data_IF_270235445974
#
_entry.id   IF_270235445974
#
_cell.length_a   1.000
_cell.length_b   1.000
_cell.length_c   1.000
_cell.angle_alpha   90.00
_cell.angle_beta   90.00
_cell.angle_gamma   90.00
#
_symmetry.space_group_name_H-M   'P 1'
#
loop_
_entity.id
_entity.type
_entity.pdbx_description
1 polymer ?
#
# COMPACT_ATOMS: atom_id res chain seq x y z
N UNK A 1 -10.96 -8.54 1.81
CA UNK A 1 -11.90 -7.66 0.68
C UNK A 1 -12.61 -6.66 0.67
N UNK A 2 -13.24 -6.08 1.59
CA UNK A 2 -14.07 -5.30 2.49
C UNK A 2 -12.99 -3.92 1.91
N UNK A 3 -12.20 -4.40 3.06
CA UNK A 3 -11.13 -2.96 3.08
C UNK A 3 -10.47 -2.24 1.50
N UNK A 4 -9.94 -3.66 0.92
CA UNK A 4 -9.18 -3.29 -0.33
C UNK A 4 -10.74 -2.78 -1.00
N UNK A 5 -12.19 -2.93 -0.85
CA UNK A 5 -12.85 -2.23 -1.51
C UNK A 5 -13.15 -0.72 -1.04
N UNK A 6 -12.98 -0.43 -0.02
CA UNK A 6 -12.99 0.47 0.41
C UNK A 6 -11.96 1.83 -0.25
N UNK A 7 -10.66 1.03 -0.44
CA UNK A 7 -8.99 1.80 -1.11
C UNK A 7 -9.25 2.10 -2.77
N UNK A 8 -10.49 0.92 -3.29
CA UNK A 8 -10.84 0.55 -4.85
C UNK A 8 -11.40 1.89 -4.83
N UNK A 9 -12.80 2.34 -3.79
CA UNK A 9 -13.83 3.10 -3.86
C UNK A 9 -12.82 4.80 -3.89
N UNK A 10 -11.89 5.17 -3.43
CA UNK A 10 -10.75 6.05 -3.70
C UNK A 10 -10.05 6.10 -4.74
N UNK A 11 -9.76 5.53 -4.84
CA UNK A 11 -8.43 4.86 -5.70
C UNK A 11 -8.91 3.45 -6.73
N UNK A 12 -9.40 3.89 -7.78
CA UNK A 12 -10.02 3.15 -9.17
C UNK A 12 -8.49 2.32 -9.71
N UNK A 13 -9.03 0.90 -9.45
CA UNK A 13 -7.65 0.14 -10.38
C UNK A 13 -8.14 0.11 -11.96
N UNK A 14 -8.77 0.98 -12.13
CA UNK A 14 -9.83 0.64 -13.81
C UNK A 14 -8.89 1.92 -14.63
N UNK A 15 -8.34 2.88 -14.06
CA UNK A 15 -7.26 3.91 -14.42
C UNK A 15 -6.87 4.08 -15.52
N UNK A 16 -7.21 3.34 -16.75
CA UNK A 16 -5.68 3.75 -17.56
C UNK A 16 -5.50 5.11 -18.14
N UNK A 17 -4.52 5.38 -17.43
CA UNK A 17 -3.57 6.09 -18.31
C UNK A 17 -3.64 7.49 -17.66
N UNK A 18 -4.73 8.03 -17.06
CA UNK A 18 -5.49 9.43 -16.28
C UNK A 18 -4.37 10.15 -15.60
N UNK A 19 -3.93 9.35 -14.42
CA UNK A 19 -3.59 9.24 -12.89
C UNK A 19 -4.52 9.42 -11.94
N UNK A 20 -4.54 9.28 -10.37
CA UNK A 20 -5.18 9.21 -9.77
C UNK A 20 -6.12 10.22 -9.59
N UNK A 21 -7.77 10.67 -9.72
CA UNK A 21 -8.19 11.92 -9.87
C UNK A 21 -8.23 12.57 -8.01
N UNK A 22 -8.06 13.29 -8.14
CA UNK A 22 -8.25 14.34 -6.58
C UNK A 22 -9.36 13.64 -5.43
N UNK A 23 -8.88 13.60 -4.53
CA UNK A 23 -9.70 12.90 -3.01
C UNK A 23 -10.46 14.54 -3.13
N UNK A 24 -11.41 13.75 -2.70
CA UNK A 24 -12.69 14.78 -1.94
C UNK A 24 -12.21 15.36 -0.37
N UNK A 25 -12.93 16.02 -0.08
CA UNK A 25 -12.14 16.68 1.55
C UNK A 25 -12.41 15.69 2.39
N UNK A 26 -13.39 14.67 2.24
CA UNK A 26 -14.18 14.17 3.90
C UNK A 26 -12.92 13.02 2.97
N UNK A 27 -12.48 12.25 1.98
CA UNK A 27 -12.32 11.01 1.90
C UNK A 27 -11.22 10.35 2.82
N UNK A 28 -11.57 9.26 3.21
CA UNK A 28 -10.57 8.35 4.10
C UNK A 28 -9.43 7.89 4.12
N UNK A 29 -8.38 8.03 2.76
CA UNK A 29 -7.45 7.93 2.72
C UNK A 29 -6.67 9.50 3.12
N UNK A 30 -7.22 10.81 3.09
CA UNK A 30 -6.89 12.24 3.39
C UNK A 30 -5.92 12.01 4.89
N UNK A 31 -6.23 11.39 5.69
CA UNK A 31 -6.05 10.97 6.76
C UNK A 31 -4.56 10.10 6.75
N UNK A 32 -3.80 9.37 5.81
CA UNK A 32 -2.81 8.62 5.41
C UNK A 32 -1.95 9.69 4.99
N UNK A 33 -2.52 10.55 4.70
CA UNK A 33 -1.12 11.73 3.54
C UNK A 33 -0.78 13.03 4.79
N UNK A 34 0.49 13.64 4.01
CA UNK A 34 0.52 14.71 4.73
C UNK A 34 -0.32 15.72 4.72
N UNK A 35 -0.57 16.37 5.60
CA UNK A 35 -1.16 17.72 6.10
C UNK A 35 -2.68 17.36 5.34
N UNK A 36 -3.17 16.26 5.80
CA UNK A 36 -4.63 15.91 4.75
C UNK A 36 -4.36 15.53 3.36
N UNK A 37 -3.87 15.89 2.73
CA UNK A 37 -4.20 16.21 1.27
C UNK A 37 -2.93 15.26 0.48
N UNK A 38 -3.46 14.58 -0.27
CA UNK A 38 -2.75 13.61 -1.38
C UNK A 38 -2.28 14.67 -2.66
N UNK A 39 -1.41 15.06 -2.86
CA UNK A 39 -0.81 15.59 -3.67
C UNK A 39 -0.40 15.01 -5.48
N UNK A 40 -0.06 14.18 -5.20
CA UNK A 40 0.70 12.75 -6.62
C UNK A 40 0.16 11.84 -5.87
N UNK A 41 0.14 11.16 -7.36
CA UNK A 41 -0.32 9.57 -7.77
C UNK A 41 -0.17 9.03 -6.39
N UNK A 42 1.50 8.69 -5.89
CA UNK A 42 2.42 8.19 -5.08
C UNK A 42 1.61 8.36 -4.08
N UNK A 43 1.71 9.48 -3.69
CA UNK A 43 1.01 10.23 -2.26
C UNK A 43 -0.44 9.28 -1.76
N UNK A 44 -1.26 9.59 -2.85
CA UNK A 44 -2.41 8.70 -2.89
C UNK A 44 -1.98 7.11 -2.97
N UNK A 45 -1.35 6.25 -3.36
CA UNK A 45 -1.20 5.24 -3.73
C UNK A 45 -0.36 4.90 -2.29
N UNK A 46 0.66 5.56 -1.64
CA UNK A 46 0.78 5.31 -0.24
C UNK A 46 0.10 5.27 0.96
N UNK A 47 -1.08 6.25 0.98
CA UNK A 47 -2.16 6.79 1.56
C UNK A 47 -2.63 5.41 2.26
N UNK A 48 -3.55 4.86 0.26
CA UNK A 48 -3.89 3.41 0.20
C UNK A 48 -3.29 2.41 1.13
N UNK A 49 -1.96 1.85 0.78
CA UNK A 49 -0.94 1.14 1.04
C UNK A 49 -1.24 1.50 2.78
N UNK A 50 -0.46 2.27 3.28
CA UNK A 50 -1.05 2.70 4.77
C UNK A 50 -2.33 2.11 5.87
N UNK A 51 -3.59 2.30 4.81
CA UNK A 51 -4.48 2.42 5.24
C UNK A 51 -5.25 0.67 5.37
N UNK A 52 -4.23 -0.23 4.33
CA UNK A 52 -4.78 -1.62 4.67
C UNK A 52 -3.54 -1.61 5.41
N UNK A 53 -2.55 -1.63 5.65
CA UNK A 53 -1.93 -1.76 6.53
C UNK A 53 -1.69 -1.76 8.32
N UNK A 54 -2.42 -0.45 8.58
CA UNK A 54 -3.33 0.01 9.59
C UNK A 54 -4.38 -0.48 9.67
N UNK A 55 -5.31 -1.19 8.63
CA UNK A 55 -6.54 -1.65 8.63
C UNK A 55 -6.17 -3.47 9.78
N UNK A 56 -5.31 -3.95 9.12
CA UNK A 56 -5.13 -4.94 9.09
C UNK A 56 -3.96 -5.31 10.36
N UNK A 57 -3.12 -5.07 10.38
CA UNK A 57 -1.58 -4.96 11.46
C UNK A 57 -1.73 -4.24 12.94
N UNK A 58 -2.31 -2.70 12.83
CA UNK A 58 -1.75 -1.48 14.03
C UNK A 58 -3.02 -2.04 15.32
N UNK A 59 -2.29 -1.64 16.13
CA UNK A 59 -2.95 -1.93 17.33
C UNK A 59 -4.72 -1.68 16.88
N UNK A 60 -5.44 -2.52 17.78
CA UNK A 60 -7.16 -2.41 17.82
C UNK A 60 -7.26 -3.24 16.29
N UNK A 61 -6.34 -3.11 15.14
CA UNK A 61 -6.67 -4.05 13.51
C UNK A 61 -7.52 -5.04 13.68
N UNK A 62 -8.46 -5.45 12.68
CA UNK A 62 -8.75 -6.43 12.20
C UNK A 62 -8.09 -8.11 12.53
N UNK A 63 -6.97 -8.12 12.40
CA UNK A 63 -6.17 -9.15 12.81
C UNK A 63 -6.06 -9.40 14.52
N UNK A 64 -6.32 -9.98 14.78
CA UNK A 64 -5.66 -10.59 16.91
C UNK A 64 -4.39 -11.39 16.14
N UNK A 65 -3.74 -11.22 17.53
CA UNK A 65 -2.28 -12.55 17.45
C UNK A 65 -2.97 -13.76 17.52
N UNK A 66 -2.85 -14.35 17.35
CA UNK A 66 -1.75 -14.93 16.53
C UNK A 66 -1.96 -14.58 14.89
N UNK A 67 -3.02 -14.17 14.34
CA UNK A 67 -3.21 -14.02 12.89
C UNK A 67 -2.48 -13.05 12.44
N UNK A 68 -1.97 -12.24 13.20
CA UNK A 68 -0.98 -11.33 12.63
C UNK A 68 0.37 -11.62 12.22
N UNK A 69 1.01 -12.23 12.56
CA UNK A 69 1.45 -13.34 12.34
C UNK A 69 1.69 -14.45 10.71
N UNK A 70 0.99 -14.28 10.65
CA UNK A 70 -0.06 -14.76 9.13
C UNK A 70 0.33 -13.68 8.20
N UNK A 71 1.72 -13.56 7.29
CA UNK A 71 1.83 -12.94 6.67
C UNK A 71 1.28 -12.92 4.83
N UNK A 72 0.35 -13.79 4.77
CA UNK A 72 -0.48 -13.92 3.40
C UNK A 72 -1.00 -12.23 3.30
N UNK A 73 -1.81 -11.86 4.42
CA UNK A 73 -2.45 -10.11 3.83
C UNK A 73 -1.78 -9.38 3.13
N UNK A 74 -0.07 -9.42 3.91
CA UNK A 74 1.08 -8.10 3.15
C UNK A 74 1.59 -9.10 1.58
N UNK A 75 1.19 -10.33 1.57
CA UNK A 75 1.43 -10.61 0.05
C UNK A 75 0.04 -10.31 -1.10
N UNK A 76 -1.31 -9.91 -0.50
CA UNK A 76 -2.64 -9.46 -0.96
C UNK A 76 -2.09 -7.86 -1.12
N UNK A 77 -1.72 -7.02 0.12
CA UNK A 77 -0.93 -5.82 -0.13
C UNK A 77 -0.41 -5.23 -1.22
N UNK A 78 0.74 -6.30 -1.03
CA UNK A 78 2.44 -6.16 -1.88
C UNK A 78 1.54 -6.50 -3.59
N UNK A 79 0.77 -7.40 -3.66
CA UNK A 79 -0.08 -7.55 -4.96
C UNK A 79 -0.82 -6.28 -5.48
N UNK A 80 -1.47 -5.59 -4.48
CA UNK A 80 -2.19 -4.52 -5.02
C UNK A 80 -1.39 -3.44 -5.36
N UNK A 81 -0.26 -3.50 -4.71
CA UNK A 81 0.85 -2.44 -4.28
C UNK A 81 1.41 -2.09 -5.72
N UNK A 82 2.12 -3.51 -6.05
CA UNK A 82 2.57 -3.64 -7.19
C UNK A 82 2.17 -3.57 -8.51
N UNK A 83 0.97 -3.70 -8.44
CA UNK A 83 -0.41 -3.19 -9.65
C UNK A 83 -0.40 -2.12 -9.37
N UNK A 84 -1.01 -1.07 -8.86
CA UNK A 84 -1.30 0.21 -8.76
C UNK A 84 0.05 1.01 -9.17
N UNK A 85 1.11 0.72 -9.11
CA UNK A 85 2.62 1.08 -9.25
C UNK A 85 2.87 1.34 -10.77
N UNK A 86 2.31 0.30 -11.04
CA UNK A 86 2.38 -0.20 -12.83
C UNK A 86 1.32 0.38 -13.35
N UNK A 87 -0.14 0.50 -13.01
CA UNK A 87 -0.70 0.43 -13.73
C UNK A 87 -0.76 2.11 -14.84
N UNK A 88 -0.78 1.71 -15.96
CA UNK A 88 -0.54 2.59 -16.86
C UNK A 88 0.29 3.09 -17.49
N UNK A 89 1.37 2.70 -16.77
CA UNK A 89 2.56 3.26 -16.92
C UNK A 89 3.92 2.08 -17.60
N UNK A 90 4.43 2.63 -18.67
CA UNK A 90 5.48 2.16 -19.32
C UNK A 90 7.15 1.07 -18.40
N UNK A 91 6.76 -0.16 -18.78
CA UNK A 91 8.00 -0.91 -18.27
C UNK A 91 9.34 -0.87 -18.29
N UNK A 92 9.83 0.33 -19.05
CA UNK A 92 11.32 0.98 -19.19
C UNK A 92 11.39 1.83 -17.13
N UNK A 93 10.55 2.18 -16.72
CA UNK A 93 10.32 2.77 -15.77
C UNK A 93 10.22 2.32 -14.45
N UNK A 94 11.62 2.36 -13.28
CA UNK A 94 11.42 1.63 -11.83
C UNK A 94 10.13 2.50 -11.31
N UNK A 95 9.08 2.38 -10.99
CA UNK A 95 8.05 2.73 -10.29
C UNK A 95 8.14 2.43 -9.26
N UNK A 96 8.39 1.09 -8.80
CA UNK A 96 8.54 0.58 -7.88
C UNK A 96 9.89 0.73 -6.62
N UNK A 97 10.81 1.07 -7.25
CA UNK A 97 11.95 1.40 -6.44
C UNK A 97 12.25 2.73 -6.22
N UNK A 98 11.46 3.55 -7.74
CA UNK A 98 11.30 5.10 -7.23
C UNK A 98 10.33 5.25 -5.39
N UNK A 99 9.05 4.68 -6.00
CA UNK A 99 7.98 4.68 -4.58
C UNK A 99 8.81 4.04 -3.36
N UNK A 100 9.38 2.96 -3.12
CA UNK A 100 10.08 2.34 -2.29
C UNK A 100 11.44 3.39 -1.30
N UNK A 101 12.10 4.24 -2.33
CA UNK A 101 12.80 4.78 -1.89
C UNK A 101 12.08 6.28 -1.18
N UNK A 102 11.39 6.88 -1.85
CA UNK A 102 10.49 8.03 -1.44
C UNK A 102 9.80 7.73 -0.31
N UNK A 103 9.02 6.72 -0.27
CA UNK A 103 7.82 6.76 0.49
C UNK A 103 8.16 5.26 1.27
N UNK A 104 8.61 4.32 0.96
CA UNK A 104 8.47 3.24 2.47
C UNK A 104 9.70 3.38 3.45
N UNK A 105 11.22 3.85 3.00
CA UNK A 105 12.43 3.91 3.13
C UNK A 105 12.56 5.66 4.03
N UNK A 106 11.99 6.29 3.24
CA UNK A 106 12.10 7.90 4.20
C UNK A 106 11.13 8.17 4.92
N UNK A 107 9.80 7.60 4.70
CA UNK A 107 9.07 7.97 5.56
C UNK A 107 8.05 7.70 6.79
N UNK A 108 8.20 8.43 7.84
CA UNK A 108 7.94 7.81 9.54
C UNK A 108 7.17 6.96 10.00
N UNK A 109 5.68 7.68 8.95
CA UNK A 109 4.05 6.68 8.81
C UNK A 109 4.80 4.59 8.20
N UNK A 110 5.77 4.98 7.44
CA UNK A 110 5.92 2.90 7.56
C UNK A 110 6.64 2.64 8.78
N UNK A 111 7.55 3.69 9.22
CA UNK A 111 8.50 3.08 10.20
C UNK A 111 7.42 2.99 11.56
N UNK A 112 6.61 3.60 11.91
CA UNK A 112 5.28 3.72 12.65
C UNK A 112 5.28 2.18 13.67
N UNK A 113 5.68 1.68 14.86
CA UNK A 113 5.89 0.76 15.64
C UNK A 113 4.43 -0.05 15.55
N UNK A 114 4.21 -1.41 15.28
CA UNK A 114 3.63 -2.36 15.51
C UNK A 114 3.65 -3.09 16.80
N UNK A 115 2.68 -2.44 17.67
CA UNK A 115 2.78 -3.31 19.32
C UNK A 115 2.47 -4.71 18.56
N UNK A 116 2.85 -6.34 19.65
CA UNK A 116 3.10 -7.35 19.74
C UNK A 116 3.02 -8.09 18.69
N UNK A 117 4.28 -7.76 17.58
CA UNK A 117 5.10 -8.97 17.19
C UNK A 117 6.47 -8.98 17.59
N UNK A 118 6.35 -10.04 17.66
CA UNK A 118 7.76 -10.41 17.72
C UNK A 118 8.78 -10.67 16.87
N UNK A 119 8.45 -10.69 15.44
CA UNK A 119 9.09 -10.81 14.23
C UNK A 119 9.35 -9.73 13.18
N UNK A 120 8.67 -9.20 13.26
CA UNK A 120 7.98 -7.24 12.11
C UNK A 120 7.88 -6.34 13.55
N UNK A 121 8.23 -5.41 13.46
CA UNK A 121 7.89 -4.07 14.27
C UNK A 121 6.93 -3.01 14.15
N UNK A 122 6.94 -2.96 12.44
CA UNK A 122 6.60 -2.05 11.43
C UNK A 122 5.95 -2.12 10.24
N UNK A 123 5.72 -1.59 9.44
CA UNK A 123 5.10 -1.73 8.21
C UNK A 123 5.99 -1.92 7.20
N UNK A 124 7.22 -1.00 7.27
CA UNK A 124 8.05 -1.46 6.36
C UNK A 124 8.49 -2.87 6.27
N UNK A 125 8.80 -3.30 7.45
CA UNK A 125 9.35 -4.68 7.76
C UNK A 125 8.53 -5.47 7.30
N UNK A 126 7.18 -5.81 7.37
CA UNK A 126 6.02 -6.20 6.47
C UNK A 126 6.05 -6.30 5.13
N UNK A 127 6.32 -5.26 4.80
CA UNK A 127 6.22 -5.04 3.33
C UNK A 127 7.72 -5.35 2.39
N UNK A 128 8.95 -5.61 3.05
CA UNK A 128 10.07 -5.83 3.01
C UNK A 128 9.72 -7.78 3.31
N UNK A 129 9.61 -8.22 3.91
CA UNK A 129 9.77 -9.78 3.65
C UNK A 129 8.59 -10.28 2.60
N UNK A 130 7.87 -9.41 1.70
CA UNK A 130 7.21 -9.67 0.58
C UNK A 130 7.26 -8.65 -0.79
N UNK A 131 8.53 -8.33 -0.48
CA UNK A 131 9.66 -7.35 -1.44
C UNK A 131 9.55 -8.09 -2.77
N UNK A 132 9.74 -9.71 -2.94
CA UNK A 132 9.77 -10.35 -4.01
C UNK A 132 8.58 -10.73 -5.04
N UNK A 133 7.20 -10.03 -3.98
CA UNK A 133 5.90 -10.36 -4.42
C UNK A 133 5.56 -8.49 -5.29
N UNK A 134 6.34 -7.94 -4.34
CA UNK A 134 5.87 -6.38 -4.32
C UNK A 134 6.57 -6.06 -6.14
N UNK A 135 8.05 -6.51 -6.14
CA UNK A 135 9.04 -6.87 -7.21
C UNK A 135 8.20 -7.93 -8.25
N UNK A 136 7.36 -7.96 -8.86
CA UNK A 136 7.02 -9.10 -9.21
C UNK A 136 6.95 -8.28 -10.86
N UNK A 137 6.94 -9.17 -12.01
CA UNK A 137 6.86 -8.89 -12.85
C UNK A 137 5.51 -8.05 -13.61
N UNK A 138 5.73 -6.83 -14.03
CA UNK A 138 4.57 -5.94 -14.12
C UNK A 138 3.47 -6.51 -15.06
N UNK A 139 3.71 -7.57 -16.20
CA UNK A 139 3.15 -8.49 -16.98
C UNK A 139 2.63 -9.54 -16.15
N UNK A 140 3.17 -10.41 -15.42
CA UNK A 140 2.31 -11.05 -14.37
C UNK A 140 1.38 -11.04 -12.93
N UNK A 141 1.92 -9.73 -12.72
CA UNK A 141 1.00 -8.68 -11.89
C UNK A 141 -0.58 -8.98 -11.62
N UNK A 142 -0.98 -8.60 -13.02
CA UNK A 142 -2.24 -8.23 -13.08
C UNK A 142 -2.87 -9.49 -13.82
N UNK A 143 -2.76 -10.68 -13.15
CA UNK A 143 -3.24 -11.94 -13.36
C UNK A 143 -3.29 -12.77 -12.14
N UNK A 144 -2.66 -11.73 -11.52
CA UNK A 144 -2.70 -12.11 -9.50
C UNK A 144 -3.55 -11.43 -8.62
N UNK A 145 -3.98 -10.02 -8.95
CA UNK A 145 -4.94 -9.00 -9.21
C UNK A 145 -5.96 -9.30 -9.21
#
# INVERSE_FOLDING_TARGET
>A
CEKFQEVRNSISDELKGNGIPEFGDDDILNNYCDNKKCQSDFDKISAGCLYLLDQFYKDGGILSPPARNNINIVGYISIWLSYMLNLGKSEEKDNIGEFYSDYIYHYDKYKTGINELTDYDNHKKLLDKKNDVLNMDSKIVPKFY
#
